data_IF_086095380230
#
_entry.id   IF_086095380230
#
_cell.length_a   1.000
_cell.length_b   1.000
_cell.length_c   1.000
_cell.angle_alpha   90.00
_cell.angle_beta   90.00
_cell.angle_gamma   90.00
#
_symmetry.space_group_name_H-M   'P 1'
#
loop_
_entity.id
_entity.type
_entity.pdbx_description
1 polymer ?
#
# COMPACT_ATOMS: atom_id res chain seq x y z
N UNK A 1 -12.05 21.91 7.02
CA UNK A 1 -10.85 20.73 7.46
C UNK A 1 -11.89 19.16 7.30
N UNK A 2 -11.91 19.09 6.18
CA UNK A 2 -12.34 17.77 5.34
C UNK A 2 -11.62 16.16 5.65
N UNK A 3 -12.28 15.43 5.15
CA UNK A 3 -11.24 14.04 5.19
C UNK A 3 -10.12 14.31 4.07
N UNK A 4 -9.99 15.27 3.15
CA UNK A 4 -8.87 15.57 2.10
C UNK A 4 -8.37 15.87 3.12
N UNK A 5 -8.28 16.94 3.54
CA UNK A 5 -7.26 18.02 4.61
C UNK A 5 -6.58 17.46 5.32
N UNK A 6 -7.43 16.00 6.43
CA UNK A 6 -6.95 15.35 7.22
C UNK A 6 -5.61 14.68 6.78
N UNK A 7 -6.16 13.93 5.64
CA UNK A 7 -5.06 13.22 4.60
C UNK A 7 -3.63 13.65 4.01
N UNK A 8 -3.72 14.78 4.23
CA UNK A 8 -2.54 15.78 3.55
C UNK A 8 -2.05 16.01 4.56
N UNK A 9 -2.93 16.14 5.75
CA UNK A 9 -1.61 16.37 7.07
C UNK A 9 -1.05 15.42 7.01
N UNK A 10 -1.66 14.30 7.61
CA UNK A 10 -1.25 12.85 8.05
C UNK A 10 0.11 12.68 7.32
N UNK A 11 0.49 12.69 5.97
CA UNK A 11 0.96 12.63 4.66
C UNK A 11 2.24 13.53 4.97
N UNK A 12 2.74 14.44 5.57
CA UNK A 12 3.55 15.27 5.66
C UNK A 12 4.88 15.01 5.84
N UNK A 13 5.13 14.04 7.03
CA UNK A 13 6.16 13.77 6.95
C UNK A 13 6.31 12.38 6.68
N UNK A 14 5.80 11.65 6.08
CA UNK A 14 5.79 10.38 5.09
C UNK A 14 6.63 10.13 3.91
N UNK A 15 6.55 11.33 3.32
CA UNK A 15 7.42 11.79 2.51
C UNK A 15 9.22 11.75 2.37
N UNK A 16 9.37 12.34 3.85
CA UNK A 16 10.71 13.27 4.24
C UNK A 16 11.82 11.86 4.63
N UNK A 17 11.29 10.28 4.68
CA UNK A 17 11.84 9.37 4.89
C UNK A 17 12.00 8.37 4.33
N UNK A 18 11.35 8.30 2.76
CA UNK A 18 11.34 7.30 2.34
C UNK A 18 12.42 6.64 1.41
N UNK A 19 12.97 5.02 1.87
CA UNK A 19 14.21 4.55 1.26
C UNK A 19 13.45 3.81 -0.49
N UNK A 20 12.53 4.09 -0.66
CA UNK A 20 11.52 3.46 -1.67
C UNK A 20 11.63 4.02 -3.10
N UNK A 21 12.89 4.54 -3.04
CA UNK A 21 13.81 4.83 -4.98
C UNK A 21 13.82 3.57 -5.67
N UNK A 22 13.85 1.96 -4.90
CA UNK A 22 13.20 1.46 -5.37
C UNK A 22 12.13 0.67 -6.38
N UNK A 23 12.15 1.22 -7.80
CA UNK A 23 11.09 0.27 -8.31
C UNK A 23 10.48 -0.96 -8.22
N UNK A 24 11.38 -1.87 -7.90
CA UNK A 24 11.58 -3.46 -8.35
C UNK A 24 11.50 -3.76 -6.74
N UNK A 25 10.36 -5.25 -6.50
CA UNK A 25 9.98 -5.33 -5.16
C UNK A 25 11.54 -6.14 -4.72
N UNK A 26 11.55 -6.19 -3.71
CA UNK A 26 12.93 -7.29 -3.04
C UNK A 26 12.77 -8.68 -3.10
N UNK A 27 11.43 -9.09 -3.13
CA UNK A 27 10.58 -10.29 -2.93
C UNK A 27 9.91 -10.60 -3.94
N UNK A 28 10.73 -9.90 -5.44
CA UNK A 28 9.91 -10.49 -7.02
C UNK A 28 8.14 -11.00 -6.81
N UNK A 29 7.63 -10.50 -5.74
CA UNK A 29 6.44 -10.59 -5.60
C UNK A 29 4.75 -9.55 -5.59
N UNK A 30 3.76 -9.94 -6.13
CA UNK A 30 2.51 -9.21 -6.26
C UNK A 30 1.61 -9.56 -5.36
N UNK A 31 0.93 -8.89 -4.75
CA UNK A 31 -0.22 -9.40 -4.08
C UNK A 31 -1.55 -8.93 -4.65
N UNK A 32 -2.48 -8.98 -4.63
CA UNK A 32 -3.72 -8.63 -5.02
C UNK A 32 -5.00 -8.80 -4.23
N UNK A 33 -5.39 -7.90 -3.71
CA UNK A 33 -6.41 -7.93 -1.75
C UNK A 33 -8.02 -7.03 -2.20
N UNK A 34 -8.32 -7.09 -1.50
CA UNK A 34 -9.76 -6.67 -1.92
C UNK A 34 -9.64 -5.12 -0.67
N UNK A 35 -10.59 -3.98 -1.90
CA UNK A 35 -10.22 -2.74 -1.15
C UNK A 35 -10.99 -2.51 0.20
N UNK A 36 -11.33 -3.38 0.95
CA UNK A 36 -12.15 -3.70 1.91
C UNK A 36 -11.43 -2.88 3.38
N UNK A 37 -11.98 -1.39 3.79
CA UNK A 37 -11.53 -0.74 4.57
C UNK A 37 -10.95 -1.39 5.87
N UNK A 38 -11.06 -2.48 6.29
CA UNK A 38 -10.79 -3.08 7.71
C UNK A 38 -9.23 -4.62 6.96
N UNK A 39 -9.08 -4.52 5.87
CA UNK A 39 -8.28 -5.01 5.34
C UNK A 39 -6.85 -4.07 5.24
N UNK A 40 -5.83 -4.29 6.03
CA UNK A 40 -4.31 -3.76 5.83
C UNK A 40 -3.50 -5.08 5.38
N UNK A 41 -3.53 -5.14 3.86
CA UNK A 41 -2.84 -5.80 3.52
C UNK A 41 -1.43 -6.26 3.56
N UNK A 42 -0.47 -5.12 3.95
CA UNK A 42 1.09 -4.88 4.39
C UNK A 42 1.04 -5.95 5.60
N UNK A 43 0.59 -4.93 6.07
CA UNK A 43 0.76 -5.12 7.76
C UNK A 43 0.37 -6.53 8.38
N UNK A 44 -0.71 -7.41 7.37
CA UNK A 44 -1.78 -8.70 7.55
C UNK A 44 -0.65 -10.02 6.86
N UNK A 45 0.41 -9.35 5.91
CA UNK A 45 1.01 -10.20 5.42
C UNK A 45 2.60 -10.35 5.83
N UNK A 46 2.94 -9.37 6.90
CA UNK A 46 4.16 -8.68 8.01
C UNK A 46 4.83 -8.00 6.19
N UNK A 47 4.85 -7.30 5.47
CA UNK A 47 5.32 -6.52 4.40
C UNK A 47 5.95 -5.37 5.03
N UNK A 48 7.20 -4.95 4.61
CA UNK A 48 8.07 -3.51 4.46
C UNK A 48 7.36 -3.21 3.52
N UNK A 49 7.74 -1.77 3.20
CA UNK A 49 8.08 -1.15 2.19
C UNK A 49 9.08 -1.52 1.31
N UNK A 50 8.60 -1.92 -0.28
CA UNK A 50 9.56 -2.25 -1.40
C UNK A 50 9.64 -3.99 -1.27
N UNK A 51 9.28 -4.03 -0.27
CA UNK A 51 9.21 -5.96 -0.51
C UNK A 51 8.28 -6.44 -1.46
N UNK A 52 7.12 -5.86 -1.99
CA UNK A 52 6.07 -6.42 -2.65
C UNK A 52 5.26 -5.46 -3.64
N UNK A 53 4.83 -5.61 -4.63
CA UNK A 53 3.65 -4.64 -5.38
C UNK A 53 2.36 -5.07 -3.99
N UNK A 54 1.22 -4.47 -4.23
CA UNK A 54 0.12 -4.41 -3.30
C UNK A 54 -1.17 -4.07 -4.39
N UNK A 55 -2.05 -4.79 -4.84
CA UNK A 55 -2.53 -4.16 -5.93
C UNK A 55 -4.11 -4.44 -5.03
N UNK A 56 -4.84 -3.72 -4.65
CA UNK A 56 -6.30 -3.74 -4.57
C UNK A 56 -7.74 -2.85 -5.31
N UNK A 57 -8.61 -4.24 -5.48
CA UNK A 57 -9.56 -3.75 -6.26
C UNK A 57 -11.11 -4.38 -4.89
N UNK A 58 -12.22 -4.36 -5.52
CA UNK A 58 -13.48 -4.83 -5.13
C UNK A 58 -13.48 -6.23 -5.19
N UNK A 59 -13.39 -6.80 -4.31
CA UNK A 59 -13.36 -8.58 -3.45
C UNK A 59 -11.78 -8.97 -4.10
N UNK A 60 -10.78 -8.57 -3.85
CA UNK A 60 -9.94 -9.00 -4.77
C UNK A 60 -9.46 -9.77 -5.62
N UNK A 61 -10.34 -9.76 -6.84
CA UNK A 61 -11.03 -10.48 -8.04
C UNK A 61 -9.84 -10.64 -8.77
N UNK A 62 -8.94 -11.63 -9.28
CA UNK A 62 -8.33 -11.85 -10.36
C UNK A 62 -9.66 -11.81 -12.01
N UNK A 63 -9.43 -10.78 -12.52
CA UNK A 63 -9.94 -10.53 -13.67
C UNK A 63 -9.56 -10.58 -14.81
N UNK A 64 -10.29 -10.83 -15.93
CA UNK A 64 -9.73 -10.98 -17.42
C UNK A 64 -9.77 -9.64 -18.21
#
# INVERSE_FOLDING_TARGET
MDAIDQVVLNSRLHYLGMDARVIEPRMKLAVLACMDARVDAASLLGLRPGDAHVIRNAGGRATR
#
